data_IF_430856732768
#
_entry.id   IF_430856732768
#
_cell.length_a   1.000
_cell.length_b   1.000
_cell.length_c   1.000
_cell.angle_alpha   90.00
_cell.angle_beta   90.00
_cell.angle_gamma   90.00
#
_symmetry.space_group_name_H-M   'P 1'
#
loop_
_entity.id
_entity.type
_entity.pdbx_description
1 polymer ?
#
# COMPACT_ATOMS: atom_id res chain seq x y z
N UNK A 1 -1.02 -31.71 -17.19
CA UNK A 1 -2.18 -30.94 -16.84
C UNK A 1 -2.10 -29.97 -15.95
N UNK A 2 -2.05 -28.81 -16.49
CA UNK A 2 -2.23 -27.24 -15.97
C UNK A 2 -2.52 -26.06 -17.02
N UNK A 3 -4.44 -26.58 -17.44
CA UNK A 3 -4.62 -25.43 -17.92
C UNK A 3 -4.43 -24.02 -17.16
N UNK A 4 -3.20 -22.92 -17.42
CA UNK A 4 -3.36 -22.17 -16.98
C UNK A 4 -4.75 -21.54 -17.33
N UNK A 5 -5.90 -21.32 -16.72
CA UNK A 5 -7.18 -20.01 -16.37
C UNK A 5 -6.76 -19.04 -16.99
N UNK A 6 -7.04 -18.74 -18.75
CA UNK A 6 -7.16 -17.60 -19.02
C UNK A 6 -8.53 -16.86 -18.52
N UNK A 7 -7.96 -16.31 -17.52
CA UNK A 7 -8.45 -15.27 -16.98
C UNK A 7 -8.68 -14.14 -17.99
N UNK A 8 -10.32 -13.33 -18.78
CA UNK A 8 -10.40 -13.06 -19.52
C UNK A 8 -10.52 -11.23 -19.27
N UNK A 9 -10.61 -11.02 -17.98
CA UNK A 9 -10.64 -9.67 -17.33
C UNK A 9 -9.29 -8.75 -17.82
N UNK A 10 -9.60 -7.83 -18.28
CA UNK A 10 -8.81 -6.80 -17.60
C UNK A 10 -8.92 -5.45 -17.74
N UNK A 11 -7.75 -4.80 -16.88
CA UNK A 11 -7.93 -3.46 -16.78
C UNK A 11 -6.87 -2.62 -17.40
N UNK A 12 -8.16 -1.56 -17.64
CA UNK A 12 -7.18 -1.01 -19.13
C UNK A 12 -6.09 -1.51 -20.08
N UNK A 13 -6.63 -3.28 -20.62
CA UNK A 13 -6.48 -3.42 -21.50
C UNK A 13 -5.10 -4.48 -21.10
N UNK A 14 -4.52 -4.22 -19.57
CA UNK A 14 -3.64 -5.11 -19.08
C UNK A 14 -4.36 -6.45 -18.33
N UNK A 15 -3.60 -7.37 -18.56
CA UNK A 15 -3.80 -8.52 -17.55
C UNK A 15 -3.41 -8.33 -15.94
N UNK A 16 -3.94 -9.31 -14.90
CA UNK A 16 -3.48 -8.59 -13.57
C UNK A 16 -2.61 -8.83 -13.09
N UNK A 17 -1.47 -9.50 -13.61
CA UNK A 17 -0.03 -9.30 -13.33
C UNK A 17 0.41 -7.93 -13.95
N UNK A 18 0.27 -7.28 -14.99
CA UNK A 18 0.83 -6.02 -15.21
C UNK A 18 0.42 -5.30 -14.57
N UNK A 19 -1.24 -5.22 -14.11
CA UNK A 19 -1.34 -4.10 -12.98
C UNK A 19 -0.05 -3.43 -11.76
N UNK A 20 -0.01 -1.98 -11.90
CA UNK A 20 1.03 -2.22 -10.66
C UNK A 20 0.71 -2.25 -9.40
N UNK A 21 1.70 -2.10 -8.66
CA UNK A 21 1.19 -2.68 -7.13
C UNK A 21 1.63 -1.21 -6.27
N UNK A 22 0.29 -1.18 -5.57
CA UNK A 22 0.54 -0.01 -4.15
C UNK A 22 1.05 -1.19 -2.69
N UNK A 23 2.24 -0.64 -2.59
CA UNK A 23 2.57 -1.44 -1.49
C UNK A 23 2.46 -0.18 0.16
N UNK A 24 1.66 -0.50 0.84
CA UNK A 24 1.12 -0.19 1.82
C UNK A 24 1.96 -0.88 3.24
N UNK A 25 2.83 -0.01 3.75
CA UNK A 25 3.23 -0.47 5.34
C UNK A 25 3.08 0.30 6.51
N UNK A 26 1.82 -0.47 7.05
CA UNK A 26 1.19 0.34 8.32
C UNK A 26 1.84 -0.28 9.60
N UNK A 27 2.75 0.64 9.95
CA UNK A 27 2.93 0.42 11.05
C UNK A 27 2.19 0.67 12.45
N UNK A 28 2.68 1.30 13.70
CA UNK A 28 1.67 1.77 14.87
C UNK A 28 2.36 3.11 14.87
N UNK A 29 2.99 3.66 14.25
CA UNK A 29 3.67 4.91 14.07
C UNK A 29 3.83 5.65 13.41
N UNK A 30 3.68 5.15 12.03
CA UNK A 30 3.68 5.63 10.47
C UNK A 30 3.36 4.62 9.48
N UNK A 31 2.66 5.07 8.48
CA UNK A 31 2.32 4.49 7.41
C UNK A 31 3.23 5.27 6.19
N UNK A 32 3.87 4.40 5.20
CA UNK A 32 4.60 4.01 4.20
C UNK A 32 4.10 4.21 2.95
N UNK A 33 3.87 4.19 1.72
CA UNK A 33 2.83 3.86 0.26
C UNK A 33 4.40 3.99 -0.44
N UNK A 34 4.19 3.02 -1.31
CA UNK A 34 4.83 3.00 -2.56
C UNK A 34 3.85 2.22 -3.54
N UNK A 35 4.11 2.93 -4.66
CA UNK A 35 3.35 2.77 -5.99
C UNK A 35 4.43 2.14 -6.65
N UNK A 36 4.19 0.98 -7.45
CA UNK A 36 5.43 0.17 -8.47
C UNK A 36 5.12 -0.26 -9.47
N UNK A 37 5.94 -0.17 -10.44
CA UNK A 37 5.13 -1.31 -11.55
C UNK A 37 5.56 -3.17 -11.22
N UNK A 38 4.85 -3.19 -12.44
CA UNK A 38 4.76 -4.88 -12.58
C UNK A 38 6.37 -5.17 -12.77
N UNK A 39 7.45 -4.27 -13.68
CA UNK A 39 8.77 -4.36 -13.90
C UNK A 39 9.67 -3.38 -12.37
N UNK A 40 8.94 -3.86 -11.40
CA UNK A 40 9.56 -2.99 -10.04
C UNK A 40 10.50 -1.80 -9.89
N UNK A 41 9.46 -0.75 -11.40
CA UNK A 41 10.07 0.43 -11.36
C UNK A 41 9.09 1.35 -10.55
N UNK A 42 9.83 2.16 -9.45
CA UNK A 42 8.77 2.96 -8.47
C UNK A 42 8.39 4.36 -9.37
N UNK A 43 6.54 4.30 -9.55
CA UNK A 43 6.40 5.50 -9.54
C UNK A 43 6.27 6.55 -8.62
N UNK A 44 5.76 6.14 -7.22
CA UNK A 44 5.61 7.10 -6.54
C UNK A 44 6.18 6.60 -4.86
N UNK A 45 6.36 7.62 -4.13
CA UNK A 45 6.79 7.27 -2.81
C UNK A 45 6.32 8.34 -1.61
N UNK A 46 5.44 8.08 -0.85
CA UNK A 46 5.29 8.99 0.10
C UNK A 46 4.88 8.45 1.46
N UNK A 47 4.98 8.94 2.58
CA UNK A 47 4.64 8.86 3.92
C UNK A 47 4.20 10.03 4.72
N UNK A 48 3.53 9.26 5.89
CA UNK A 48 2.86 10.22 7.15
C UNK A 48 4.05 11.63 6.99
N UNK A 49 5.41 10.97 7.32
CA UNK A 49 6.27 11.94 7.37
C UNK A 49 7.07 13.27 6.38
N UNK A 50 6.80 12.80 5.31
CA UNK A 50 7.05 13.73 3.96
C UNK A 50 5.96 14.64 3.47
N UNK A 51 4.78 13.76 4.32
CA UNK A 51 3.63 15.51 3.88
C UNK A 51 3.20 16.44 5.03
N UNK A 52 4.48 16.28 6.01
CA UNK A 52 5.10 16.91 7.24
C UNK A 52 3.93 16.44 8.35
N UNK A 53 3.64 15.49 8.80
CA UNK A 53 2.92 15.07 9.87
C UNK A 53 4.70 14.38 10.94
N UNK A 54 4.58 14.86 12.16
CA UNK A 54 5.38 15.13 12.61
C UNK A 54 5.34 13.79 13.96
N UNK A 55 6.02 12.96 14.51
CA UNK A 55 5.72 12.44 15.50
C UNK A 55 4.83 11.49 16.16
N UNK A 56 4.07 12.06 16.63
CA UNK A 56 2.78 10.65 17.18
C UNK A 56 2.03 11.13 16.15
N UNK A 57 1.93 12.48 15.60
CA UNK A 57 0.81 12.73 14.38
C UNK A 57 0.62 11.96 13.26
N UNK A 58 2.14 11.21 13.19
CA UNK A 58 2.24 9.85 11.67
C UNK A 58 1.68 9.15 12.13
N UNK A 59 1.40 8.73 13.28
CA UNK A 59 0.61 7.02 13.86
C UNK A 59 -1.06 7.32 13.49
N UNK A 60 -1.38 8.89 12.99
CA UNK A 60 -3.02 8.51 12.88
C UNK A 60 -3.76 8.38 11.68
N UNK A 61 -4.79 8.17 11.34
CA UNK A 61 -5.33 7.76 10.35
C UNK A 61 -5.72 8.93 9.30
N UNK A 62 -5.71 9.88 9.54
CA UNK A 62 -5.95 11.17 8.90
C UNK A 62 -4.35 11.16 8.05
N UNK A 63 -3.08 11.22 8.92
CA UNK A 63 -1.65 11.28 8.24
C UNK A 63 -1.83 10.46 6.91
N UNK A 64 -2.10 8.74 7.44
CA UNK A 64 -2.02 8.14 6.18
C UNK A 64 -2.84 8.18 5.27
N UNK A 65 -3.86 8.71 5.57
CA UNK A 65 -4.73 9.10 4.10
C UNK A 65 -4.57 10.38 3.54
N UNK A 66 -3.75 11.30 3.91
CA UNK A 66 -3.35 12.25 3.08
C UNK A 66 -1.97 11.62 2.47
N UNK A 67 -0.98 11.22 2.87
CA UNK A 67 -0.05 10.02 2.34
C UNK A 67 -0.41 9.66 1.40
N UNK A 68 -1.69 8.68 1.30
CA UNK A 68 -2.38 7.57 0.33
C UNK A 68 -2.54 8.72 -1.16
N UNK A 69 -3.58 9.86 -0.85
CA UNK A 69 -3.48 10.72 -1.44
C UNK A 69 -2.62 11.65 -2.50
N UNK A 70 -1.44 12.24 -1.97
CA UNK A 70 -0.66 12.16 -2.40
C UNK A 70 0.27 11.66 -3.18
N UNK A 71 0.70 10.40 -2.80
CA UNK A 71 1.09 8.58 -3.71
C UNK A 71 0.35 8.73 -4.76
N UNK A 72 -1.28 8.77 -4.49
CA UNK A 72 -1.58 8.34 -5.57
C UNK A 72 -2.00 9.68 -6.81
N UNK A 73 -1.98 10.72 -6.22
CA UNK A 73 -2.11 12.05 -7.50
C UNK A 73 -0.60 11.66 -8.20
N UNK A 74 0.67 11.47 -7.73
CA UNK A 74 2.27 11.29 -7.98
C UNK A 74 2.00 9.96 -9.41
N UNK A 75 1.33 9.15 -8.98
CA UNK A 75 1.37 7.89 -9.71
C UNK A 75 0.01 8.20 -10.91
N UNK A 76 -0.72 8.91 -10.45
CA UNK A 76 -1.61 9.37 -11.55
C UNK A 76 -1.33 10.46 -12.93
N UNK A 77 -0.21 11.15 -12.07
CA UNK A 77 0.62 11.96 -12.98
C UNK A 77 1.46 11.06 -13.77
N UNK A 78 1.61 9.56 -13.42
CA UNK A 78 2.45 8.88 -14.38
C UNK A 78 1.86 7.82 -14.97
N UNK A 79 0.64 7.81 -15.45
CA UNK A 79 -0.37 7.38 -16.22
C UNK A 79 -0.65 5.94 -15.36
N UNK A 80 -0.99 6.04 -14.29
CA UNK A 80 -1.50 4.73 -13.30
C UNK A 80 -3.09 4.75 -13.23
N UNK A 81 -3.51 4.11 -13.48
CA UNK A 81 -5.35 4.23 -12.87
C UNK A 81 -5.60 3.02 -12.15
N UNK A 82 -4.87 1.84 -12.49
CA UNK A 82 -5.56 0.73 -11.40
C UNK A 82 -4.40 0.73 -10.55
N UNK A 83 -4.45 -0.08 -9.36
CA UNK A 83 -3.71 -1.25 -8.23
C UNK A 83 -4.13 -2.01 -7.89
N UNK A 84 -3.33 -2.92 -8.10
CA UNK A 84 -2.91 -3.59 -7.00
C UNK A 84 -2.63 -3.48 -5.37
N UNK A 85 -3.17 -3.47 -4.20
CA UNK A 85 -2.84 -2.82 -2.89
C UNK A 85 -2.21 -4.26 -2.13
N UNK A 86 -1.06 -4.30 -1.53
CA UNK A 86 -0.35 -5.05 -0.66
C UNK A 86 -0.53 -4.12 0.28
N UNK A 87 -0.76 -4.64 1.62
CA UNK A 87 -0.76 -4.74 2.98
C UNK A 87 0.34 -4.96 3.64
N UNK A 88 0.79 -3.97 4.77
CA UNK A 88 2.14 -4.79 5.62
C UNK A 88 1.68 -4.73 6.87
N UNK A 89 1.64 -5.04 7.71
CA UNK A 89 1.20 -4.61 8.93
C UNK A 89 -0.12 -4.41 9.72
N UNK A 90 -0.79 -4.09 10.86
CA UNK A 90 -1.42 -3.79 11.57
C UNK A 90 -1.99 -2.92 12.33
N UNK A 91 -1.02 -1.43 11.61
CA UNK A 91 -1.33 -0.27 12.28
C UNK A 91 -2.52 0.73 11.37
N UNK A 92 -2.51 1.61 12.36
CA UNK A 92 -3.94 2.53 12.47
C UNK A 92 -3.98 3.11 10.98
N UNK A 93 -3.36 3.13 10.31
CA UNK A 93 -3.17 3.42 8.63
C UNK A 93 -3.69 2.63 8.14
N UNK A 94 -3.74 1.57 8.38
CA UNK A 94 -4.02 0.22 7.33
C UNK A 94 -5.15 0.46 6.37
N UNK A 95 -6.42 0.66 6.61
CA UNK A 95 -8.01 0.98 6.39
C UNK A 95 -7.62 2.26 5.46
N UNK A 96 -7.37 3.53 6.04
CA UNK A 96 -7.24 4.84 6.24
C UNK A 96 -6.67 4.97 4.53
N UNK A 97 -5.30 4.42 4.30
CA UNK A 97 -4.27 4.44 3.21
C UNK A 97 -5.09 3.80 2.22
N UNK A 98 -6.18 2.66 2.15
CA UNK A 98 -6.44 2.14 1.22
C UNK A 98 -7.55 3.18 1.17
N UNK A 99 -8.34 3.58 1.48
CA UNK A 99 -9.16 5.07 1.43
C UNK A 99 -8.58 5.80 0.29
N UNK A 100 -7.40 6.73 1.20
CA UNK A 100 -6.57 7.53 0.23
C UNK A 100 -6.07 7.42 -1.03
N UNK A 101 -6.27 6.12 -1.03
CA UNK A 101 -5.76 5.89 -2.64
C UNK A 101 -6.68 6.07 -3.62
N UNK A 102 -8.16 5.81 -3.33
CA UNK A 102 -9.06 5.62 -3.81
C UNK A 102 -9.54 7.19 -4.13
N UNK A 103 -9.22 7.73 -2.90
CA UNK A 103 -9.61 9.45 -3.24
C UNK A 103 -8.42 10.08 -3.43
N UNK A 104 -7.54 10.03 -4.03
CA UNK A 104 -6.62 10.38 -5.05
C UNK A 104 -6.83 9.67 -6.46
N UNK A 105 -8.02 9.55 -6.78
CA UNK A 105 -7.78 8.76 -8.06
C UNK A 105 -7.58 7.79 -8.84
N UNK A 106 -6.65 6.63 -7.65
CA UNK A 106 -6.66 5.49 -8.06
C UNK A 106 -7.64 3.92 -8.02
N UNK A 107 -7.72 3.04 -8.74
CA UNK A 107 -9.21 2.61 -8.45
C UNK A 107 -8.66 1.12 -7.72
N UNK A 108 -8.99 0.78 -6.65
CA UNK A 108 -8.35 -0.73 -6.05
C UNK A 108 -8.80 -1.85 -7.41
N UNK A 109 -8.01 -2.64 -7.24
CA UNK A 109 -8.48 -3.78 -8.06
C UNK A 109 -8.90 -5.15 -7.27
N UNK A 110 -7.46 -5.81 -5.95
CA UNK A 110 -7.58 -6.43 -5.53
C UNK A 110 -6.35 -5.98 -3.92
N UNK A 111 -6.67 -6.42 -3.06
CA UNK A 111 -6.04 -6.32 -1.62
C UNK A 111 -5.73 -7.19 -1.04
N UNK A 112 -4.23 -7.55 -0.76
CA UNK A 112 -3.67 -8.36 -0.32
C UNK A 112 -2.89 -7.81 0.62
N UNK A 113 -2.85 -8.90 1.99
CA UNK A 113 -2.33 -9.00 3.07
C UNK A 113 -1.48 -9.55 3.39
N UNK A 114 0.27 -8.93 3.26
CA UNK A 114 1.57 -9.29 3.46
C UNK A 114 2.18 -8.95 4.76
N UNK A 115 1.45 -9.72 5.73
CA UNK A 115 1.49 -9.11 7.31
C UNK A 115 2.61 -10.10 7.54
N UNK A 116 3.57 -9.82 8.18
CA UNK A 116 4.42 -11.37 8.54
C UNK A 116 4.09 -11.89 9.65
N UNK A 117 3.76 -13.27 9.39
CA UNK A 117 3.76 -14.39 10.25
C UNK A 117 4.79 -15.04 10.58
N UNK A 118 5.55 -15.01 11.71
CA UNK A 118 6.88 -16.05 12.18
C UNK A 118 6.53 -17.32 12.58
N UNK A 119 6.39 -18.37 11.90
CA UNK A 119 6.40 -19.72 12.39
C UNK A 119 7.80 -19.83 13.04
N UNK A 120 7.69 -19.80 14.40
CA UNK A 120 8.40 -20.03 15.39
C UNK A 120 10.33 -19.06 15.49
N UNK A 121 10.11 -18.12 14.70
CA UNK A 121 11.21 -17.34 14.23
C UNK A 121 12.18 -16.86 15.51
N UNK A 122 12.43 -15.61 15.09
CA UNK A 122 13.50 -14.94 16.01
C UNK A 122 12.46 -14.38 17.07
N UNK A 123 13.24 -14.03 18.40
CA UNK A 123 12.47 -13.85 19.56
C UNK A 123 11.77 -12.46 19.41
N UNK A 124 10.51 -12.09 19.59
CA UNK A 124 10.30 -11.14 19.63
C UNK A 124 10.77 -10.28 21.04
N UNK A 125 11.09 -8.73 21.05
CA UNK A 125 11.54 -7.86 21.91
C UNK A 125 10.63 -7.88 23.53
N UNK A 126 11.64 -8.58 24.66
CA UNK A 126 10.26 -8.38 25.99
C UNK A 126 9.11 -7.64 26.09
N UNK A 127 7.99 -8.21 26.78
CA UNK A 127 7.01 -7.28 27.05
C UNK A 127 7.30 -6.30 27.87
N UNK A 128 6.44 -4.80 27.21
CA UNK A 128 6.95 -4.03 28.06
C UNK A 128 5.56 -3.99 29.60
N UNK A 129 6.25 -2.96 30.33
CA UNK A 129 5.01 -2.78 31.93
C UNK A 129 5.33 -1.57 32.16
N UNK A 130 4.63 -1.23 30.85
CA UNK A 130 4.17 0.84 30.98
C UNK A 130 2.51 0.09 30.50
#
# INVERSE_FOLDING_TARGET
SLILQRNSMRWDGKVYEEVPIAHIKATYNNTHIQVVGFDNQPFSHTSCGTEGFQNARKGTAVAAQTAAMAAAVKARGKGVLHVRVIVKGLGPGRKAAIKGLTMGGLEVISITDNSPVPHNGCRPRKARRV
#
